data_IF_248078744943
#
_entry.id   IF_248078744943
#
_cell.length_a   1.000
_cell.length_b   1.000
_cell.length_c   1.000
_cell.angle_alpha   90.00
_cell.angle_beta   90.00
_cell.angle_gamma   90.00
#
_symmetry.space_group_name_H-M   'P 1'
#
loop_
_entity.id
_entity.type
_entity.pdbx_description
1 polymer ?
#
# COMPACT_ATOMS: atom_id res chain seq x y z
N UNK A 1 -21.12 14.79 -48.70
CA UNK A 1 -20.85 14.39 -47.34
C UNK A 1 -20.19 13.77 -47.48
N UNK A 2 -18.85 14.41 -46.91
CA UNK A 2 -17.42 13.55 -46.14
C UNK A 2 -17.65 12.64 -44.93
N UNK A 3 -16.95 11.49 -45.15
CA UNK A 3 -16.60 10.36 -44.17
C UNK A 3 -15.76 11.07 -43.41
N UNK A 4 -16.15 11.27 -41.72
CA UNK A 4 -14.75 10.87 -41.06
C UNK A 4 -15.29 10.23 -39.98
N UNK A 5 -14.71 8.69 -39.64
CA UNK A 5 -14.66 7.81 -38.43
C UNK A 5 -13.56 8.24 -37.69
N UNK A 6 -14.12 9.12 -36.61
CA UNK A 6 -13.14 9.38 -35.42
C UNK A 6 -12.85 7.99 -34.48
N UNK A 7 -12.13 7.08 -35.07
CA UNK A 7 -11.61 5.64 -34.05
C UNK A 7 -10.68 6.37 -33.17
N UNK A 8 -11.29 6.31 -31.94
CA UNK A 8 -10.14 6.73 -30.12
C UNK A 8 -9.69 5.87 -29.72
N UNK A 9 -8.25 5.13 -30.37
CA UNK A 9 -7.26 4.84 -29.82
C UNK A 9 -7.19 3.80 -28.59
N UNK A 10 -7.11 2.78 -28.48
CA UNK A 10 -7.20 1.91 -27.55
C UNK A 10 -5.83 2.42 -26.90
N UNK A 11 -5.59 2.88 -25.07
CA UNK A 11 -4.47 3.36 -24.59
C UNK A 11 -3.53 2.21 -24.47
N UNK A 12 -2.47 2.74 -24.80
CA UNK A 12 -1.23 2.06 -23.88
C UNK A 12 -1.10 1.39 -22.45
N UNK A 13 -1.10 -0.21 -22.94
CA UNK A 13 -0.20 -0.87 -21.83
C UNK A 13 0.82 -0.37 -21.61
N UNK A 14 0.94 0.32 -20.69
CA UNK A 14 2.68 0.62 -20.25
C UNK A 14 2.79 -0.59 -19.43
N UNK A 15 3.50 -1.31 -19.21
CA UNK A 15 4.31 -2.53 -18.80
C UNK A 15 4.23 -2.22 -17.44
N UNK A 16 3.31 -2.86 -16.25
CA UNK A 16 3.15 -2.84 -15.17
C UNK A 16 4.73 -3.37 -14.41
N UNK A 17 5.28 -1.89 -13.78
CA UNK A 17 6.71 -2.68 -12.94
C UNK A 17 6.45 -3.60 -11.88
N UNK A 18 7.21 -4.69 -12.13
CA UNK A 18 7.77 -5.34 -11.38
C UNK A 18 7.70 -4.90 -9.84
N UNK A 19 6.67 -5.05 -8.74
CA UNK A 19 6.92 -4.90 -7.55
C UNK A 19 7.56 -5.61 -6.69
N UNK A 20 8.85 -5.00 -6.00
CA UNK A 20 9.96 -5.67 -5.11
C UNK A 20 8.76 -6.80 -3.84
N UNK A 21 9.67 -7.69 -3.85
CA UNK A 21 9.06 -9.11 -3.48
C UNK A 21 9.01 -8.14 -1.58
N UNK A 22 9.78 -7.61 -1.33
CA UNK A 22 9.73 -7.30 -0.05
C UNK A 22 9.05 -5.47 0.11
N UNK A 23 8.11 -5.44 -0.29
CA UNK A 23 7.56 -4.33 -0.62
C UNK A 23 6.01 -4.37 0.46
N UNK A 24 6.28 -3.67 1.57
CA UNK A 24 5.61 -3.55 2.47
C UNK A 24 6.13 -4.73 4.13
N UNK A 25 6.91 -5.62 3.68
CA UNK A 25 7.61 -6.27 4.49
C UNK A 25 8.71 -6.04 4.99
N UNK A 26 9.16 -5.05 4.69
CA UNK A 26 10.42 -4.55 5.29
C UNK A 26 10.50 -2.74 5.89
N UNK A 27 11.11 -2.86 6.73
CA UNK A 27 11.18 -1.32 7.13
C UNK A 27 12.20 -0.42 6.42
N UNK A 28 13.31 -1.33 5.41
CA UNK A 28 13.32 -0.37 4.33
C UNK A 28 12.58 0.13 2.95
N UNK A 29 11.85 -0.56 2.83
CA UNK A 29 10.55 -0.75 1.61
C UNK A 29 9.14 -0.77 2.20
N UNK A 30 8.38 -0.03 3.04
CA UNK A 30 7.67 -0.02 3.59
C UNK A 30 6.65 0.81 2.56
N UNK A 31 5.25 0.63 2.62
CA UNK A 31 4.06 1.26 2.40
C UNK A 31 3.78 2.64 2.81
N UNK A 32 4.29 3.54 1.78
CA UNK A 32 3.88 4.75 2.41
C UNK A 32 2.65 5.55 1.64
N UNK A 33 1.64 5.29 2.70
CA UNK A 33 0.14 5.92 2.05
C UNK A 33 0.15 7.17 2.39
N UNK A 34 1.06 7.93 3.18
CA UNK A 34 0.66 9.15 3.47
C UNK A 34 -0.11 10.32 3.30
N UNK A 35 -0.38 11.66 3.93
CA UNK A 35 -0.99 12.46 3.44
C UNK A 35 -0.98 13.89 5.02
N UNK A 36 -0.78 14.82 4.28
CA UNK A 36 -0.82 16.00 5.55
C UNK A 36 -2.29 15.50 6.59
N UNK A 37 -1.82 15.10 7.04
CA UNK A 37 -3.20 15.61 8.49
C UNK A 37 -3.67 14.08 8.44
N UNK A 38 -3.86 13.26 6.96
CA UNK A 38 -4.68 12.30 6.96
C UNK A 38 -4.00 10.35 7.13
N UNK A 39 -3.13 10.45 7.66
CA UNK A 39 -1.67 9.45 8.05
C UNK A 39 -2.74 8.33 7.94
N UNK A 40 -3.14 8.30 9.49
CA UNK A 40 -4.03 7.04 10.30
C UNK A 40 -5.05 7.01 9.55
N UNK A 41 -5.83 7.45 8.49
CA UNK A 41 -7.02 7.56 8.06
C UNK A 41 -6.53 6.49 6.65
N UNK A 42 -5.46 7.07 6.28
CA UNK A 42 -5.04 6.52 4.80
C UNK A 42 -4.41 4.93 4.74
N UNK A 43 -3.95 4.57 6.08
CA UNK A 43 -3.56 3.32 6.52
C UNK A 43 -4.50 2.43 6.50
N UNK A 44 -5.63 2.61 7.21
CA UNK A 44 -6.84 1.90 7.27
C UNK A 44 -7.57 1.30 5.90
N UNK A 45 -7.66 2.82 4.87
CA UNK A 45 -7.74 3.02 4.02
C UNK A 45 -7.38 2.38 2.87
N UNK A 46 -5.78 2.16 3.24
CA UNK A 46 -4.73 1.17 2.17
C UNK A 46 -5.62 -0.23 2.77
N UNK A 47 -5.18 -0.65 4.02
CA UNK A 47 -6.01 -2.34 4.30
C UNK A 47 -7.25 -2.57 4.03
N UNK A 48 -7.88 -1.65 3.86
CA UNK A 48 -9.60 -2.11 3.45
C UNK A 48 -9.39 -2.20 1.97
N UNK A 49 -8.70 -1.95 1.44
CA UNK A 49 -8.53 -2.31 -0.12
C UNK A 49 -7.78 -3.53 -0.21
N UNK A 50 -6.89 -4.17 0.42
CA UNK A 50 -6.58 -5.71 0.47
C UNK A 50 -7.17 -6.92 0.46
N UNK A 51 -7.09 -7.64 -0.66
CA UNK A 51 -7.69 -8.94 -0.48
C UNK A 51 -6.60 -10.09 -0.44
N UNK A 52 -6.80 -11.31 -0.06
CA UNK A 52 -6.09 -12.20 -0.16
C UNK A 52 -5.45 -12.50 -1.75
N UNK A 53 -4.69 -13.52 -2.39
CA UNK A 53 -4.62 -13.44 -3.59
C UNK A 53 -5.63 -14.54 -4.34
N UNK A 54 -6.25 -14.74 -3.66
CA UNK A 54 -7.86 -14.92 -4.37
C UNK A 54 -8.57 -14.45 -3.99
N UNK A 55 -8.66 -13.10 -3.82
CA UNK A 55 -9.78 -12.22 -3.50
C UNK A 55 -9.98 -12.59 -1.55
N UNK A 56 -9.69 -13.31 -1.15
CA UNK A 56 -10.32 -13.91 0.09
C UNK A 56 -10.18 -11.86 1.02
N UNK A 57 -10.92 -12.23 1.94
CA UNK A 57 -10.97 -11.11 3.24
C UNK A 57 -9.69 -10.94 4.11
N UNK A 58 -9.65 -9.57 4.49
CA UNK A 58 -8.26 -9.97 5.13
C UNK A 58 -9.03 -9.24 6.67
N UNK A 59 -8.18 -9.58 7.50
CA UNK A 59 -8.35 -8.56 9.12
C UNK A 59 -7.24 -8.14 9.38
N UNK A 60 -7.43 -7.13 10.23
CA UNK A 60 -5.43 -6.39 10.52
C UNK A 60 -6.11 -6.02 12.11
N UNK A 61 -5.02 -6.12 12.74
CA UNK A 61 -4.76 -5.62 14.35
C UNK A 61 -3.36 -4.36 13.77
N UNK A 62 -3.59 -3.14 14.61
CA UNK A 62 -2.24 -2.62 14.84
C UNK A 62 -1.56 -2.91 15.81
N UNK A 63 -0.32 -3.53 15.47
CA UNK A 63 0.75 -4.08 16.58
C UNK A 63 1.44 -2.94 17.10
N UNK A 64 1.36 -1.74 17.33
CA UNK A 64 2.13 -1.20 17.97
C UNK A 64 2.90 0.04 16.37
N UNK A 65 4.14 0.94 16.68
CA UNK A 65 4.99 1.90 15.78
C UNK A 65 6.33 1.33 16.19
N UNK A 66 7.31 1.31 15.22
CA UNK A 66 8.72 0.93 15.48
C UNK A 66 9.81 2.27 14.07
N UNK A 67 10.91 1.35 14.66
CA UNK A 67 11.37 2.53 13.06
C UNK A 67 11.55 3.62 13.07
N UNK A 68 12.52 3.75 13.41
CA UNK A 68 13.07 5.21 13.44
C UNK A 68 13.37 5.71 12.12
N UNK A 69 12.56 6.86 11.58
CA UNK A 69 13.19 7.01 10.03
C UNK A 69 12.93 8.82 9.79
N UNK A 70 13.80 9.30 8.89
CA UNK A 70 14.08 10.94 8.85
C UNK A 70 12.89 11.14 7.76
N UNK A 71 11.97 11.86 7.97
CA UNK A 71 11.25 12.82 7.11
C UNK A 71 11.20 14.32 7.67
N UNK A 72 10.55 14.82 6.49
CA UNK A 72 10.41 16.48 6.70
C UNK A 72 9.06 16.34 7.39
N UNK A 73 7.68 15.66 7.18
CA UNK A 73 6.55 15.66 7.55
C UNK A 73 6.68 14.91 8.88
N UNK A 74 7.16 14.76 9.73
CA UNK A 74 7.46 13.97 11.14
C UNK A 74 7.96 15.49 12.35
N UNK A 75 7.28 15.12 13.25
CA UNK A 75 7.70 16.09 14.33
C UNK A 75 9.16 15.77 14.39
N UNK A 76 10.15 16.77 15.15
CA UNK A 76 11.54 17.09 14.50
C UNK A 76 12.30 16.63 13.24
N UNK A 77 11.90 16.35 12.30
CA UNK A 77 11.81 16.02 10.98
C UNK A 77 11.94 14.07 11.44
N UNK A 78 11.77 13.78 12.11
CA UNK A 78 11.26 12.07 12.26
C UNK A 78 10.38 11.56 12.58
N UNK A 79 9.95 10.38 12.06
CA UNK A 79 8.66 9.79 11.81
C UNK A 79 8.87 8.35 12.47
N UNK A 80 8.20 7.50 12.64
CA UNK A 80 7.66 6.19 13.42
C UNK A 80 6.98 4.94 12.36
N UNK A 81 7.48 4.36 11.66
CA UNK A 81 6.21 3.13 10.88
C UNK A 81 5.61 2.27 12.02
N UNK A 82 4.01 2.03 11.18
CA UNK A 82 3.46 1.57 12.28
C UNK A 82 3.15 0.21 11.42
N UNK A 83 3.17 -0.83 12.48
CA UNK A 83 3.54 -2.33 12.19
C UNK A 83 1.79 -2.59 12.29
N UNK A 84 1.60 -3.14 11.19
CA UNK A 84 0.07 -4.00 11.16
C UNK A 84 0.37 -5.30 11.03
N UNK A 85 -0.12 -6.24 11.63
CA UNK A 85 -0.23 -7.89 11.53
C UNK A 85 -2.20 -7.81 10.86
N UNK A 86 -1.75 -8.83 9.32
CA UNK A 86 -2.88 -8.74 8.51
C UNK A 86 -2.96 -10.11 8.34
N UNK A 87 -4.23 -10.73 8.44
CA UNK A 87 -4.48 -12.17 8.46
C UNK A 87 -5.58 -12.11 7.47
N UNK A 88 -5.60 -13.00 6.04
CA UNK A 88 -5.94 -13.45 5.32
C UNK A 88 -7.44 -14.60 5.48
N UNK A 89 -8.64 -14.89 5.28
CA UNK A 89 -9.34 -15.71 5.91
C UNK A 89 -9.05 -17.19 5.30
N UNK A 90 -8.60 -17.72 6.05
CA UNK A 90 -7.77 -19.05 5.79
C UNK A 90 -6.60 -19.31 6.25
N UNK A 91 -5.68 -18.49 6.65
CA UNK A 91 -4.57 -18.54 6.85
C UNK A 91 -4.70 -18.51 7.83
N UNK A 92 -3.58 -19.50 8.94
CA UNK A 92 -3.23 -19.36 10.18
C UNK A 92 -2.11 -18.52 10.61
N UNK A 93 -1.66 -18.01 9.69
CA UNK A 93 -0.07 -16.94 10.06
C UNK A 93 -0.46 -15.78 9.35
N UNK A 94 -0.80 -14.74 10.69
CA UNK A 94 -0.90 -13.36 9.87
C UNK A 94 0.47 -12.82 9.85
N UNK A 95 0.70 -12.18 8.45
CA UNK A 95 1.71 -11.14 7.43
C UNK A 95 1.78 -9.87 8.55
N UNK A 96 3.04 -9.91 8.90
CA UNK A 96 3.55 -8.09 9.47
C UNK A 96 3.79 -6.89 7.69
N UNK A 97 2.73 -6.23 8.15
CA UNK A 97 3.28 -5.25 7.33
C UNK A 97 4.10 -4.10 7.99
N UNK A 98 4.82 -3.47 7.39
CA UNK A 98 5.07 -1.56 7.81
C UNK A 98 4.32 -0.58 6.79
N UNK A 99 3.89 0.39 7.75
CA UNK A 99 3.43 1.40 6.66
C UNK A 99 3.99 2.85 7.52
N UNK A 100 4.18 3.70 6.25
CA UNK A 100 4.25 5.19 6.45
C UNK A 100 3.77 5.88 6.09
N UNK A 101 2.96 6.38 7.82
CA UNK A 101 1.82 7.45 7.58
C UNK A 101 2.03 8.82 6.96
N UNK A 102 3.42 9.60 6.95
CA UNK A 102 4.19 10.47 6.50
C UNK A 102 4.06 11.06 5.37
N UNK A 103 4.91 9.91 4.45
CA UNK A 103 5.48 10.04 3.03
C UNK A 103 4.65 8.81 2.42
N UNK A 104 4.08 9.78 1.09
CA UNK A 104 3.39 9.36 0.25
C UNK A 104 4.28 9.18 -0.94
N UNK A 105 3.58 7.97 -1.33
CA UNK A 105 4.26 6.84 -2.37
C UNK A 105 3.26 6.29 -3.32
N UNK A 106 3.50 5.91 -5.07
CA UNK A 106 2.21 5.20 -5.62
C UNK A 106 2.18 3.55 -4.61
N UNK A 107 0.63 3.17 -4.35
CA UNK A 107 1.10 2.19 -3.71
C UNK A 107 0.77 0.56 -4.53
N UNK A 108 1.23 -0.36 -3.79
CA UNK A 108 1.31 -1.57 -5.06
C UNK A 108 0.13 -2.14 -3.55
N UNK A 109 0.26 -3.78 -4.24
CA UNK A 109 -0.32 -4.66 -3.19
C UNK A 109 1.44 -5.24 -3.00
N UNK A 110 0.98 -5.69 -1.57
CA UNK A 110 2.07 -6.59 -1.14
C UNK A 110 2.15 -7.90 -1.81
N UNK A 111 3.23 -8.73 -1.92
CA UNK A 111 3.71 -9.88 -2.51
C UNK A 111 2.56 -11.22 -2.11
N UNK A 112 2.00 -11.64 -2.18
CA UNK A 112 0.81 -12.58 -2.12
C UNK A 112 -0.57 -11.64 -1.43
N UNK A 113 -0.64 -10.40 -1.72
CA UNK A 113 -2.30 -9.87 -2.20
C UNK A 113 -2.51 -9.32 -2.78
N UNK A 114 -3.75 -8.96 -3.22
CA UNK A 114 -4.41 -7.73 -4.51
C UNK A 114 -4.84 -6.68 -3.71
N UNK A 115 -5.29 -5.76 -4.23
CA UNK A 115 -5.25 -4.14 -4.55
C UNK A 115 -6.20 -4.10 -5.61
N UNK A 116 -7.53 -3.47 -4.42
CA UNK A 116 -8.77 -3.31 -5.03
C UNK A 116 -9.03 -1.39 -5.48
#
# INVERSE_FOLDING_TARGET
>A
MAILAVGCAAGAGGKAAKVADDYGYSENNPIKVGGVGDGPANERAYLNRLKGPNGERITYTRNGSCCHFETSKGFLGMGLLDIYMVTVQGDSVPKKLYINMYDKAKLYAPKGFLIK
#
